data_IF_250997010098
#
_entry.id   IF_250997010098
#
_cell.length_a   1.000
_cell.length_b   1.000
_cell.length_c   1.000
_cell.angle_alpha   90.00
_cell.angle_beta   90.00
_cell.angle_gamma   90.00
#
_symmetry.space_group_name_H-M   'P 1'
#
loop_
_entity.id
_entity.type
_entity.pdbx_description
1 polymer ?
#
# COMPACT_ATOMS: atom_id res chain seq x y z
N UNK A 1 28.08 14.92 7.01
CA UNK A 1 29.22 14.62 5.73
C UNK A 1 29.25 14.21 4.47
N UNK A 2 29.31 14.05 3.81
CA UNK A 2 29.44 13.20 1.96
C UNK A 2 30.31 12.33 2.57
N UNK A 3 29.97 10.61 2.49
CA UNK A 3 30.54 9.45 2.34
C UNK A 3 30.36 8.96 0.85
N UNK A 4 31.40 8.79 0.20
CA UNK A 4 31.10 8.98 -1.15
C UNK A 4 31.59 7.02 -1.61
N UNK A 5 31.22 7.00 -3.02
CA UNK A 5 31.70 5.49 -3.49
C UNK A 5 31.93 6.56 -5.20
N UNK A 6 33.02 5.62 -5.39
CA UNK A 6 33.11 5.93 -7.10
C UNK A 6 33.10 3.94 -7.77
N UNK A 7 31.98 4.56 -9.55
CA UNK A 7 32.43 3.25 -9.77
C UNK A 7 32.46 3.67 -11.23
N UNK A 8 33.11 3.06 -11.53
CA UNK A 8 33.80 2.97 -13.67
C UNK A 8 34.48 2.23 -14.25
N UNK A 9 33.93 2.09 -15.01
CA UNK A 9 35.47 0.92 -15.85
C UNK A 9 36.66 1.54 -16.26
N UNK A 10 36.56 2.89 -16.22
CA UNK A 10 37.84 3.83 -16.44
C UNK A 10 38.59 3.54 -15.33
N UNK A 11 39.74 3.59 -15.11
CA UNK A 11 40.72 3.59 -13.57
C UNK A 11 41.42 5.07 -13.32
N UNK A 12 41.60 5.66 -14.86
CA UNK A 12 42.29 7.12 -15.14
C UNK A 12 40.89 8.24 -14.46
N UNK A 13 39.45 7.65 -15.18
CA UNK A 13 38.61 8.29 -15.15
C UNK A 13 38.03 8.63 -13.37
N UNK A 14 38.15 7.37 -12.61
CA UNK A 14 38.35 7.40 -11.14
C UNK A 14 39.26 7.82 -10.60
N UNK A 15 40.12 8.48 -10.60
CA UNK A 15 41.24 8.66 -10.28
C UNK A 15 41.58 10.18 -10.33
N UNK A 16 40.97 10.50 -11.96
CA UNK A 16 40.38 12.36 -12.09
C UNK A 16 39.37 12.37 -11.11
N UNK A 17 38.39 11.75 -10.69
CA UNK A 17 36.86 12.24 -9.64
C UNK A 17 37.35 12.12 -8.15
N UNK A 18 38.23 11.36 -8.36
CA UNK A 18 38.65 11.21 -6.78
C UNK A 18 39.63 12.39 -6.52
N UNK A 19 40.88 12.26 -7.24
CA UNK A 19 41.51 13.66 -7.31
C UNK A 19 40.65 15.23 -6.70
N UNK A 20 39.62 15.38 -7.81
CA UNK A 20 38.96 16.51 -7.94
C UNK A 20 37.89 16.63 -6.34
N UNK A 21 37.91 15.24 -6.24
CA UNK A 21 36.66 15.54 -5.01
C UNK A 21 37.45 15.52 -3.56
N UNK A 22 38.67 15.42 -3.56
CA UNK A 22 39.74 15.84 -2.46
C UNK A 22 40.09 17.24 -2.14
N UNK A 23 39.59 17.94 -3.16
CA UNK A 23 39.73 19.30 -3.23
C UNK A 23 38.66 19.91 -2.41
N UNK A 24 37.90 19.14 -1.91
CA UNK A 24 36.45 19.35 -0.74
C UNK A 24 36.32 18.93 0.64
N UNK A 25 36.84 19.16 1.70
CA UNK A 25 36.23 18.92 2.78
C UNK A 25 35.51 18.15 3.23
N UNK A 26 34.35 18.30 2.45
CA UNK A 26 33.28 18.43 3.17
C UNK A 26 32.73 16.85 2.75
N UNK A 27 33.84 15.97 1.91
CA UNK A 27 33.49 14.92 1.08
C UNK A 27 34.67 13.76 1.32
N UNK A 28 34.18 12.56 2.04
CA UNK A 28 35.15 11.33 2.35
C UNK A 28 34.84 10.46 0.89
N UNK A 29 35.79 10.05 -0.06
CA UNK A 29 35.80 8.86 -0.65
C UNK A 29 35.89 7.76 0.17
N UNK A 30 35.07 6.65 0.47
CA UNK A 30 35.16 6.00 1.16
C UNK A 30 36.05 4.75 -0.04
N UNK A 31 35.47 4.47 -1.36
CA UNK A 31 36.23 3.51 -2.16
C UNK A 31 35.94 3.46 -3.70
N UNK A 32 36.82 4.04 -4.47
CA UNK A 32 36.35 3.58 -5.60
C UNK A 32 36.98 2.48 -6.45
N UNK A 33 35.62 1.63 -7.56
CA UNK A 33 35.28 0.89 -7.67
C UNK A 33 35.27 0.51 -9.18
N UNK A 34 36.37 -0.40 -10.08
CA UNK A 34 36.52 -0.27 -11.46
C UNK A 34 34.63 -1.76 -11.44
N UNK A 35 34.06 -1.30 -12.54
CA UNK A 35 32.60 -1.96 -12.50
C UNK A 35 32.69 -3.44 -12.32
N UNK A 36 33.85 -3.76 -12.64
CA UNK A 36 34.17 -5.50 -12.93
C UNK A 36 34.80 -6.27 -11.17
N UNK A 37 34.56 -5.02 -10.27
CA UNK A 37 35.31 -5.01 -9.10
C UNK A 37 33.80 -4.87 -7.91
N UNK A 38 32.76 -4.06 -8.85
CA UNK A 38 31.73 -3.91 -7.68
C UNK A 38 30.59 -4.87 -7.13
N UNK A 39 30.51 -4.95 -5.98
CA UNK A 39 29.52 -5.87 -5.78
C UNK A 39 28.82 -4.84 -4.52
N UNK A 40 27.59 -5.10 -4.58
CA UNK A 40 26.14 -4.35 -3.97
C UNK A 40 26.47 -4.70 -2.62
N UNK A 41 27.09 -6.12 -2.15
CA UNK A 41 27.03 -6.49 -0.84
C UNK A 41 28.31 -5.89 -0.12
N UNK A 42 29.18 -4.85 -0.86
CA UNK A 42 30.76 -4.33 -0.12
C UNK A 42 29.78 -2.89 0.36
N UNK A 43 28.39 -2.39 0.09
CA UNK A 43 27.91 -1.19 0.52
C UNK A 43 27.29 -1.78 2.11
N UNK A 44 27.12 -2.61 2.69
CA UNK A 44 26.30 -3.40 3.69
C UNK A 44 27.81 -2.95 4.78
N UNK A 45 29.02 -2.59 4.55
CA UNK A 45 30.03 -2.49 5.45
C UNK A 45 30.74 -1.26 5.32
N UNK A 46 30.12 -0.16 4.38
CA UNK A 46 31.03 1.39 4.43
C UNK A 46 29.62 2.27 4.57
N UNK A 47 29.94 3.30 5.26
CA UNK A 47 29.16 4.43 5.72
C UNK A 47 28.97 5.20 4.37
N UNK A 48 27.78 4.79 3.51
CA UNK A 48 27.80 5.38 2.40
C UNK A 48 26.78 6.35 2.01
N UNK A 49 26.72 7.64 1.57
CA UNK A 49 25.20 7.86 1.28
C UNK A 49 25.08 8.48 0.02
N UNK A 50 26.23 8.86 -0.80
CA UNK A 50 26.22 9.10 -2.27
C UNK A 50 27.39 7.97 -2.80
N UNK A 51 26.59 7.69 -4.12
CA UNK A 51 27.30 6.57 -4.88
C UNK A 51 27.39 7.54 -6.33
N UNK A 52 28.60 8.02 -7.02
CA UNK A 52 29.03 8.21 -8.28
C UNK A 52 29.17 7.52 -8.99
N UNK A 53 28.44 7.43 -10.42
CA UNK A 53 28.07 6.04 -11.06
C UNK A 53 28.52 6.41 -12.49
N UNK A 54 29.96 5.85 -13.37
CA UNK A 54 29.20 6.35 -14.82
C UNK A 54 28.35 5.31 -15.07
N UNK A 55 28.00 5.62 -16.37
CA UNK A 55 26.55 5.00 -17.37
C UNK A 55 26.83 4.19 -18.01
N UNK A 56 28.00 4.02 -18.89
CA UNK A 56 28.64 3.43 -20.00
C UNK A 56 29.69 2.20 -19.23
N UNK A 57 29.75 1.11 -18.76
CA UNK A 57 30.52 -0.04 -17.79
C UNK A 57 30.39 -1.13 -18.49
N UNK A 58 30.09 -1.27 -19.94
CA UNK A 58 30.58 -2.34 -20.58
C UNK A 58 29.17 -3.42 -20.54
N UNK A 59 29.36 -4.00 -19.39
CA UNK A 59 28.77 -5.42 -19.16
C UNK A 59 27.52 -4.36 -18.55
N UNK A 60 27.06 -4.01 -17.14
CA UNK A 60 26.80 -3.68 -16.43
C UNK A 60 26.41 -1.85 -17.14
N UNK A 61 25.24 -1.92 -16.60
CA UNK A 61 24.84 -0.09 -17.24
C UNK A 61 24.62 0.61 -16.01
N UNK A 62 25.41 1.44 -15.97
CA UNK A 62 25.03 2.46 -14.67
C UNK A 62 23.65 3.09 -14.22
N UNK A 63 22.81 2.87 -14.94
CA UNK A 63 21.52 3.22 -14.94
C UNK A 63 20.76 2.19 -14.03
N UNK A 64 20.73 0.84 -14.73
CA UNK A 64 20.56 -0.44 -14.11
C UNK A 64 21.13 -0.85 -12.67
N UNK A 65 22.60 -0.25 -12.84
CA UNK A 65 23.35 -0.39 -11.26
C UNK A 65 22.84 0.69 -10.26
N UNK A 66 22.34 1.91 -11.08
CA UNK A 66 21.68 2.52 -10.12
C UNK A 66 20.11 2.31 -9.31
N UNK A 67 19.42 2.09 -10.22
CA UNK A 67 18.33 1.22 -9.55
C UNK A 67 18.52 -0.25 -8.94
N UNK A 68 19.35 -0.67 -8.75
CA UNK A 68 20.04 -1.83 -8.28
C UNK A 68 20.51 -1.29 -6.49
N UNK A 69 21.32 -0.52 -6.29
CA UNK A 69 22.14 0.51 -5.07
C UNK A 69 20.51 0.73 -4.78
N UNK A 70 19.70 2.25 -5.17
CA UNK A 70 18.81 2.80 -4.74
C UNK A 70 17.54 2.03 -4.00
N UNK A 71 17.47 0.61 -4.83
CA UNK A 71 16.57 -0.58 -4.20
C UNK A 71 17.09 -1.03 -3.09
N UNK A 72 18.23 -1.49 -3.10
CA UNK A 72 19.19 -2.58 -1.63
C UNK A 72 19.43 -1.37 -0.43
N UNK A 73 19.56 0.19 -0.89
CA UNK A 73 20.28 1.33 0.04
C UNK A 73 19.46 2.18 -0.45
N UNK A 74 18.19 2.95 -0.18
CA UNK A 74 17.45 3.69 -0.64
C UNK A 74 18.29 4.84 0.66
N UNK A 75 18.64 5.47 0.87
CA UNK A 75 19.74 6.06 1.73
C UNK A 75 20.92 6.59 0.90
N UNK A 76 21.47 5.83 -0.22
CA UNK A 76 22.54 5.84 -1.08
C UNK A 76 21.43 6.95 -2.16
N UNK A 77 22.32 8.50 -2.36
CA UNK A 77 21.99 9.27 -3.60
C UNK A 77 23.08 8.90 -4.60
N UNK A 78 22.35 9.02 -6.19
CA UNK A 78 22.82 9.03 -7.39
C UNK A 78 23.36 9.95 -7.53
N UNK A 79 24.55 10.00 -8.61
CA UNK A 79 25.30 11.17 -8.98
C UNK A 79 25.92 10.23 -9.99
N UNK A 80 25.28 10.46 -11.60
CA UNK A 80 25.83 9.96 -12.90
C UNK A 80 26.81 11.22 -12.93
N UNK A 81 27.81 10.09 -13.51
CA UNK A 81 29.29 10.91 -13.87
C UNK A 81 29.89 10.46 -15.56
N UNK A 82 29.15 10.88 -16.61
CA UNK A 82 29.44 10.07 -17.84
C UNK A 82 29.49 11.12 -19.03
N UNK A 83 30.52 10.76 -20.16
CA UNK A 83 30.96 10.82 -21.32
C UNK A 83 29.44 11.47 -22.07
N UNK A 84 28.34 10.66 -21.81
CA UNK A 84 27.33 10.73 -22.94
C UNK A 84 26.00 11.69 -22.48
N UNK A 85 25.62 12.66 -23.10
CA UNK A 85 24.38 13.75 -22.87
C UNK A 85 23.13 12.91 -22.90
N UNK A 86 22.75 12.06 -24.09
CA UNK A 86 21.64 11.30 -24.62
C UNK A 86 20.92 10.26 -23.14
N UNK A 87 21.97 10.29 -22.12
CA UNK A 87 21.50 9.12 -20.83
C UNK A 87 20.64 10.52 -19.47
N UNK A 88 20.86 11.74 -20.06
CA UNK A 88 20.43 12.85 -18.79
C UNK A 88 19.20 12.51 -18.64
N UNK A 89 17.70 11.86 -19.42
CA UNK A 89 16.64 11.82 -19.54
C UNK A 89 16.39 10.70 -18.99
N UNK A 90 17.05 9.36 -18.96
CA UNK A 90 17.25 7.93 -17.93
C UNK A 90 17.72 8.48 -16.84
N UNK A 91 18.88 9.13 -16.57
CA UNK A 91 19.35 9.61 -15.64
C UNK A 91 18.48 10.19 -14.47
N UNK A 92 17.35 10.78 -14.95
CA UNK A 92 16.32 11.33 -14.05
C UNK A 92 15.28 10.47 -13.69
N UNK A 93 14.73 9.55 -14.75
CA UNK A 93 13.96 8.65 -14.24
C UNK A 93 14.49 7.61 -12.95
N UNK A 94 16.21 7.38 -13.00
CA UNK A 94 16.11 6.66 -11.70
C UNK A 94 16.27 7.77 -10.16
N UNK A 95 16.02 9.25 -10.43
CA UNK A 95 16.24 10.08 -9.11
C UNK A 95 17.47 10.42 -9.01
N UNK A 96 18.44 10.52 -9.49
CA UNK A 96 19.40 11.10 -9.49
C UNK A 96 19.58 12.30 -9.00
N UNK A 97 20.80 12.43 -7.96
CA UNK A 97 20.60 14.02 -7.76
C UNK A 97 21.15 15.12 -9.04
N UNK A 98 22.06 14.49 -9.45
CA UNK A 98 22.65 14.97 -10.21
C UNK A 98 23.24 14.18 -11.22
N UNK A 99 23.84 15.13 -12.51
CA UNK A 99 24.39 14.31 -13.73
C UNK A 99 25.45 15.00 -14.19
N UNK A 100 26.34 14.62 -14.24
CA UNK A 100 27.88 15.33 -14.54
C UNK A 100 28.21 15.04 -15.47
N UNK A 101 28.58 15.83 -16.77
CA UNK A 101 29.38 14.96 -17.72
C UNK A 101 30.74 15.49 -17.81
N UNK A 102 31.56 14.02 -18.21
CA UNK A 102 32.91 13.91 -18.36
C UNK A 102 33.32 15.55 -19.71
N UNK A 103 34.72 15.86 -19.27
CA UNK A 103 35.30 15.95 -18.11
C UNK A 103 34.55 17.26 -17.29
N UNK A 104 34.24 16.32 -15.96
CA UNK A 104 33.86 17.06 -14.94
C UNK A 104 34.43 18.44 -14.29
N UNK A 105 33.86 19.51 -14.34
CA UNK A 105 34.94 20.75 -14.13
C UNK A 105 34.13 21.14 -12.72
N UNK A 106 35.48 21.53 -11.86
CA UNK A 106 35.49 22.01 -10.40
C UNK A 106 34.25 22.84 -10.26
N UNK A 107 33.68 24.16 -11.07
CA UNK A 107 32.67 24.74 -10.83
C UNK A 107 31.07 23.86 -11.01
N UNK A 108 30.91 22.48 -11.66
CA UNK A 108 29.89 21.73 -11.85
C UNK A 108 30.12 21.04 -10.25
N UNK A 109 31.01 20.82 -9.85
CA UNK A 109 31.36 19.92 -9.36
C UNK A 109 30.92 20.13 -7.97
N UNK A 110 31.22 21.63 -7.48
CA UNK A 110 31.19 22.80 -6.64
C UNK A 110 29.58 22.88 -6.77
N UNK A 111 29.01 23.25 -7.25
CA UNK A 111 27.36 22.90 -6.71
C UNK A 111 26.81 21.72 -6.81
N UNK A 112 27.41 20.78 -7.09
CA UNK A 112 26.84 19.07 -6.83
C UNK A 112 26.80 19.25 -5.48
N UNK A 113 28.44 19.44 -4.87
CA UNK A 113 28.41 19.08 -3.85
C UNK A 113 27.54 19.72 -3.00
N UNK A 114 27.08 21.30 -2.97
CA UNK A 114 26.65 21.88 -1.83
C UNK A 114 25.17 22.06 -2.51
N UNK A 115 24.64 20.78 -3.35
CA UNK A 115 23.19 20.36 -3.66
C UNK A 115 23.14 19.04 -2.32
N UNK A 116 24.06 17.89 -2.62
CA UNK A 116 24.13 17.19 -1.93
C UNK A 116 24.23 17.80 -0.16
N UNK A 117 25.07 18.53 0.11
CA UNK A 117 24.79 18.99 1.95
C UNK A 117 23.52 19.50 1.93
N UNK A 118 22.45 20.24 0.95
CA UNK A 118 21.04 20.05 1.43
C UNK A 118 20.08 18.78 1.82
N UNK A 119 20.43 17.93 1.10
CA UNK A 119 20.01 16.77 0.82
C UNK A 119 20.35 15.27 1.79
N UNK A 120 21.64 15.46 2.29
CA UNK A 120 22.07 14.32 2.93
C UNK A 120 22.14 15.35 4.32
N UNK A 121 21.36 14.39 5.34
CA UNK A 121 21.23 14.83 6.64
C UNK A 121 22.41 14.76 7.46
N UNK A 122 23.25 15.94 8.18
CA UNK A 122 24.16 15.68 9.87
C UNK A 122 23.65 14.51 10.75
N UNK A 123 24.47 13.59 10.70
CA UNK A 123 23.51 12.03 11.37
C UNK A 123 22.74 12.71 12.46
N UNK A 124 21.94 11.98 12.56
CA UNK A 124 20.93 11.75 13.25
C UNK A 124 21.22 10.92 13.77
N UNK A 125 21.80 10.89 15.72
CA UNK A 125 21.78 9.82 16.55
C UNK A 125 20.20 9.21 16.50
N UNK A 126 20.37 7.55 16.33
CA UNK A 126 19.81 6.91 16.43
C UNK A 126 18.32 7.08 17.52
N UNK A 127 17.66 7.67 17.43
CA UNK A 127 16.57 7.77 18.96
C UNK A 127 15.41 6.61 18.13
N UNK A 128 15.81 5.44 18.42
CA UNK A 128 14.82 4.24 18.48
C UNK A 128 13.59 4.82 19.22
N UNK A 129 12.91 5.65 18.84
CA UNK A 129 12.19 5.49 18.39
C UNK A 129 11.12 4.55 18.22
N UNK A 130 10.09 3.51 18.67
CA UNK A 130 9.22 2.24 18.38
C UNK A 130 8.11 3.58 17.47
N UNK A 131 8.29 3.73 15.75
CA UNK A 131 7.11 4.60 15.36
C UNK A 131 5.98 3.48 15.13
N UNK A 132 5.23 3.72 15.50
CA UNK A 132 3.72 2.64 15.53
C UNK A 132 3.00 3.05 14.00
N UNK A 133 3.17 2.52 12.82
CA UNK A 133 2.71 2.88 11.68
C UNK A 133 1.17 2.07 12.18
N UNK A 134 -0.20 2.52 11.87
CA UNK A 134 -1.60 2.34 11.90
C UNK A 134 -1.55 2.87 10.17
N UNK A 135 -2.67 1.51 9.95
CA UNK A 135 -3.13 2.18 8.41
C UNK A 135 -4.18 1.67 8.00
N UNK A 136 -5.29 2.57 7.95
CA UNK A 136 -6.79 2.33 7.64
C UNK A 136 -6.74 1.65 5.74
N UNK A 137 -7.89 0.82 5.87
CA UNK A 137 -7.75 0.52 4.20
C UNK A 137 -9.24 0.24 3.90
N UNK A 138 -10.32 0.50 5.35
CA UNK A 138 -11.34 0.51 5.20
C UNK A 138 -12.08 1.71 4.66
N UNK A 139 -12.85 2.07 4.10
CA UNK A 139 -13.66 2.69 3.77
C UNK A 139 -12.42 3.81 2.84
N UNK A 140 -11.72 4.47 3.64
CA UNK A 140 -10.42 5.48 2.93
C UNK A 140 -9.14 4.81 3.06
N UNK A 141 -8.12 4.76 1.98
CA UNK A 141 -6.78 4.22 2.34
C UNK A 141 -5.94 5.47 3.31
N UNK A 142 -5.66 5.69 5.29
CA UNK A 142 -5.18 6.43 5.65
C UNK A 142 -3.75 6.03 6.38
N UNK A 143 -3.03 7.19 6.47
CA UNK A 143 -1.93 6.05 7.01
C UNK A 143 -1.37 6.95 8.09
N UNK A 144 -1.52 7.00 9.30
CA UNK A 144 -0.79 7.10 10.74
C UNK A 144 0.28 7.24 11.32
N UNK A 145 0.85 8.08 11.78
CA UNK A 145 2.24 7.65 12.59
C UNK A 145 2.28 8.07 13.65
N UNK A 146 2.11 7.34 14.83
CA UNK A 146 1.66 8.27 16.42
C UNK A 146 0.46 9.18 16.34
N UNK A 147 0.03 8.28 15.87
CA UNK A 147 -1.81 9.19 15.50
C UNK A 147 -2.04 9.98 14.88
N UNK A 148 -0.67 11.12 14.57
CA UNK A 148 -1.45 11.84 13.05
C UNK A 148 -1.16 11.31 11.72
N UNK A 149 -2.28 11.97 10.97
CA UNK A 149 -2.54 11.37 9.89
C UNK A 149 -1.35 11.92 8.70
N UNK A 150 -0.49 11.25 7.89
CA UNK A 150 0.27 11.52 7.45
C UNK A 150 0.40 11.60 5.62
N UNK A 151 0.32 12.62 5.11
CA UNK A 151 0.20 13.09 3.47
C UNK A 151 0.76 12.44 2.90
N UNK A 152 0.11 11.92 1.57
CA UNK A 152 0.97 11.22 0.53
C UNK A 152 1.48 12.44 -0.74
N UNK A 153 2.41 12.65 -1.03
CA UNK A 153 3.17 13.56 -2.19
C UNK A 153 1.80 13.55 -3.32
N UNK A 154 1.46 12.04 -3.95
CA UNK A 154 0.39 12.28 -5.11
C UNK A 154 -0.21 11.38 -4.76
N UNK A 155 -1.51 10.87 -5.45
CA UNK A 155 -3.01 9.72 -5.59
C UNK A 155 -1.92 8.28 -5.42
N UNK A 156 -1.44 8.53 -6.96
CA UNK A 156 -0.35 7.13 -7.51
C UNK A 156 0.51 6.80 -6.29
N UNK A 157 1.37 7.30 -5.64
CA UNK A 157 1.86 7.48 -4.47
C UNK A 157 1.14 6.25 -3.11
N UNK A 158 0.01 6.90 -2.88
CA UNK A 158 -0.86 6.48 -2.37
C UNK A 158 -1.35 5.40 -2.47
N UNK A 159 -1.69 5.08 -4.05
CA UNK A 159 -2.50 4.05 -4.45
C UNK A 159 -1.17 2.67 -4.58
N UNK A 160 -0.13 2.80 -4.77
CA UNK A 160 0.71 1.92 -4.94
C UNK A 160 1.30 1.75 -3.45
N UNK A 161 1.02 1.96 -2.39
CA UNK A 161 1.69 2.02 -1.24
C UNK A 161 0.54 0.81 -0.66
N UNK A 162 -0.85 1.48 -1.23
CA UNK A 162 -2.33 0.65 -0.60
C UNK A 162 -2.21 -0.84 -1.52
N UNK A 163 -1.47 -0.97 -2.61
CA UNK A 163 -1.58 -1.88 -3.34
C UNK A 163 -0.21 -2.87 -2.54
N UNK A 164 0.91 -2.66 -2.25
CA UNK A 164 1.87 -3.31 -1.71
C UNK A 164 1.28 -3.92 0.06
N UNK A 165 0.66 -3.29 0.69
CA UNK A 165 -0.12 -3.73 1.89
C UNK A 165 -0.98 -4.82 1.60
N UNK A 166 -1.68 -4.80 0.85
CA UNK A 166 -2.44 -5.71 0.24
C UNK A 166 -1.41 -7.22 0.16
N UNK A 167 -0.84 -6.42 -0.42
CA UNK A 167 0.51 -7.58 -1.57
C UNK A 167 1.41 -8.09 -0.20
N UNK A 168 1.69 -7.75 0.97
CA UNK A 168 2.74 -7.63 1.92
C UNK A 168 3.18 -9.34 1.89
N UNK A 169 5.12 -9.14 1.95
CA UNK A 169 5.91 -10.09 1.77
C UNK A 169 5.36 -11.45 0.88
N UNK A 170 4.76 -10.78 -0.38
CA UNK A 170 4.68 -11.65 -1.83
C UNK A 170 5.59 -10.58 -2.61
N UNK A 171 5.89 -11.41 -3.49
CA UNK A 171 6.71 -10.94 -4.65
C UNK A 171 5.68 -10.50 -5.84
N UNK A 172 5.68 -8.99 -5.90
CA UNK A 172 5.27 -8.51 -7.39
C UNK A 172 6.05 -8.15 -8.30
N UNK A 173 5.34 -8.74 -9.40
CA UNK A 173 6.20 -8.65 -11.09
C UNK A 173 6.16 -7.03 -11.05
N UNK A 174 6.96 -6.45 -11.58
CA UNK A 174 7.46 -4.95 -11.93
C UNK A 174 6.17 -4.95 -13.02
N UNK A 175 6.21 -5.81 -13.94
CA UNK A 175 5.17 -5.45 -14.87
C UNK A 175 3.78 -5.55 -14.33
N UNK A 176 2.96 -6.14 -13.81
CA UNK A 176 2.45 -6.50 -13.19
C UNK A 176 2.04 -5.23 -12.52
N UNK A 177 2.49 -4.63 -11.60
CA UNK A 177 2.37 -3.32 -11.15
C UNK A 177 2.35 -2.08 -12.06
N UNK A 178 2.76 -2.32 -13.56
CA UNK A 178 2.61 -1.17 -14.02
C UNK A 178 1.16 -1.49 -14.90
N UNK A 179 0.98 -2.66 -15.27
CA UNK A 179 -0.53 -2.48 -15.81
C UNK A 179 -1.86 -2.76 -14.97
N UNK A 180 -1.69 -2.90 -13.70
CA UNK A 180 -2.66 -2.25 -12.52
C UNK A 180 -2.33 -0.82 -12.15
N UNK A 181 -1.38 -0.33 -12.25
CA UNK A 181 -1.45 1.16 -11.83
C UNK A 181 -1.81 2.13 -13.01
N UNK A 182 -1.46 1.37 -14.28
CA UNK A 182 -1.17 2.12 -15.32
C UNK A 182 -1.93 1.69 -16.63
N UNK A 183 -3.20 1.11 -16.39
CA UNK A 183 -3.28 -0.09 -17.53
C UNK A 183 -3.19 0.71 -19.05
N UNK A 184 -3.65 2.11 -19.05
CA UNK A 184 -3.91 2.92 -20.49
C UNK A 184 -2.69 3.43 -20.72
N UNK A 185 -1.56 3.48 -20.34
CA UNK A 185 -0.42 4.34 -20.55
C UNK A 185 0.79 3.48 -21.45
N UNK A 186 1.46 4.33 -22.05
CA UNK A 186 2.42 3.42 -22.30
C UNK A 186 3.78 2.92 -21.81
N UNK A 187 4.24 1.34 -21.88
CA UNK A 187 5.00 0.90 -21.19
C UNK A 187 6.01 2.26 -20.58
N UNK A 188 7.10 2.34 -21.66
CA UNK A 188 7.93 2.90 -21.04
C UNK A 188 7.54 4.13 -20.46
N UNK A 189 6.70 5.33 -20.28
CA UNK A 189 5.85 5.88 -19.53
C UNK A 189 5.58 5.52 -18.46
N UNK A 190 5.17 4.69 -18.03
CA UNK A 190 4.34 3.78 -16.95
C UNK A 190 5.36 3.29 -16.30
N UNK A 191 5.95 2.68 -16.87
CA UNK A 191 8.02 2.22 -15.77
C UNK A 191 8.40 4.07 -15.31
N UNK A 192 8.62 4.49 -16.01
CA UNK A 192 9.48 5.87 -15.35
C UNK A 192 8.54 6.37 -14.09
N UNK A 193 7.10 6.16 -14.73
CA UNK A 193 6.09 6.98 -13.51
C UNK A 193 5.95 5.87 -11.94
N UNK A 194 6.21 4.61 -12.30
CA UNK A 194 6.60 3.59 -11.32
C UNK A 194 8.23 3.72 -10.75
N UNK A 195 9.36 3.89 -11.17
CA UNK A 195 10.32 4.40 -10.33
C UNK A 195 9.85 5.28 -9.36
N UNK A 196 9.58 6.75 -10.22
CA UNK A 196 9.21 7.68 -9.47
C UNK A 196 8.25 7.70 -8.39
N UNK A 197 7.30 7.18 -8.07
CA UNK A 197 6.37 6.54 -7.11
C UNK A 197 7.00 5.47 -6.27
N UNK A 198 7.73 4.82 -6.71
CA UNK A 198 8.90 3.91 -5.63
C UNK A 198 9.76 5.01 -4.68
N UNK A 199 10.14 5.75 -5.60
CA UNK A 199 11.64 6.71 -4.82
C UNK A 199 10.68 7.65 -3.72
N UNK A 200 9.84 7.77 -4.13
CA UNK A 200 8.74 9.20 -3.16
C UNK A 200 7.83 8.29 -2.18
N UNK A 201 7.34 6.97 -2.51
CA UNK A 201 7.04 5.67 -0.76
C UNK A 201 8.06 5.62 0.03
N UNK A 202 9.42 5.21 -0.94
CA UNK A 202 10.56 5.31 -0.07
C UNK A 202 11.22 6.43 0.65
N UNK A 203 11.37 7.11 -0.11
CA UNK A 203 10.98 8.79 1.05
C UNK A 203 10.19 8.67 1.77
N UNK A 204 8.82 8.68 1.89
CA UNK A 204 7.30 8.91 2.85
C UNK A 204 7.91 7.97 4.04
N UNK A 205 8.16 6.42 3.59
CA UNK A 205 8.41 5.14 4.82
C UNK A 205 9.73 5.42 5.47
N UNK A 206 10.87 6.01 4.77
CA UNK A 206 12.16 6.71 5.82
C UNK A 206 11.58 7.84 6.41
N UNK A 207 10.85 8.77 6.01
CA UNK A 207 10.30 10.27 7.03
C UNK A 207 9.86 8.97 7.90
N UNK A 208 9.20 8.41 7.80
CA UNK A 208 8.29 7.71 9.43
C UNK A 208 9.19 6.99 10.13
N UNK A 209 10.57 6.59 9.50
CA UNK A 209 11.63 5.44 10.08
C UNK A 209 11.43 4.08 9.79
N UNK A 210 11.04 3.70 8.62
CA UNK A 210 10.52 2.76 8.06
C UNK A 210 12.20 2.57 6.49
N UNK A 211 13.04 2.15 7.04
CA UNK A 211 13.98 1.94 5.44
C UNK A 211 14.05 0.48 4.97
N UNK A 212 14.36 0.06 3.94
CA UNK A 212 14.60 -1.14 3.38
C UNK A 212 13.49 -2.15 3.20
N UNK A 213 12.03 -1.17 3.44
CA UNK A 213 10.91 -2.09 3.14
C UNK A 213 10.36 -2.85 1.40
N UNK A 214 11.09 -1.76 1.21
CA UNK A 214 10.73 -2.12 -0.68
C UNK A 214 12.19 -2.85 -1.42
N UNK A 215 12.32 -4.05 -1.48
CA UNK A 215 13.36 -4.56 -1.84
C UNK A 215 12.91 -5.08 -3.41
N UNK A 216 14.17 -5.30 -4.70
CA UNK A 216 14.05 -6.02 -5.63
C UNK A 216 14.52 -7.23 -5.99
N UNK A 217 13.87 -8.65 -6.48
CA UNK A 217 14.02 -9.67 -6.37
C UNK A 217 13.83 -10.14 -7.87
N UNK A 218 14.86 -10.48 -8.62
CA UNK A 218 14.20 -11.15 -9.78
C UNK A 218 13.43 -10.60 -10.46
N UNK A 219 13.37 -9.00 -10.76
CA UNK A 219 12.62 -8.15 -11.53
C UNK A 219 11.02 -7.90 -10.77
N UNK A 220 10.74 -8.54 -9.71
CA UNK A 220 9.66 -8.10 -8.62
C UNK A 220 10.14 -7.74 -7.08
N UNK A 221 9.02 -6.71 -6.96
CA UNK A 221 9.36 -5.66 -5.53
C UNK A 221 8.57 -6.31 -4.98
N UNK A 222 9.57 -6.63 -3.47
CA UNK A 222 8.80 -7.62 -2.10
C UNK A 222 8.78 -6.24 -1.08
N UNK A 223 7.25 -6.09 -0.78
CA UNK A 223 7.37 -5.18 0.67
C UNK A 223 7.11 -6.21 1.99
N UNK A 224 7.90 -5.63 2.81
CA UNK A 224 8.07 -6.07 3.52
C UNK A 224 8.13 -4.65 4.88
N UNK A 225 6.91 -5.35 5.66
CA UNK A 225 7.35 -4.25 7.09
C UNK A 225 6.72 -5.13 8.13
N UNK A 226 7.42 -5.38 9.55
CA UNK A 226 7.84 -5.97 10.33
C UNK A 226 6.47 -4.75 11.17
N UNK A 227 5.57 -5.71 12.07
CA UNK A 227 4.35 -5.27 13.10
C UNK A 227 3.66 -3.96 12.26
N UNK A 228 3.43 -4.20 10.88
CA UNK A 228 2.36 -3.77 10.55
C UNK A 228 1.09 -3.82 11.16
N UNK A 229 0.09 -3.08 11.52
CA UNK A 229 -1.03 -3.20 11.63
C UNK A 229 -2.12 -2.16 11.10
N UNK A 230 -2.94 -3.29 10.68
CA UNK A 230 -4.12 -2.29 9.31
C UNK A 230 -5.54 -3.03 9.96
N UNK A 231 -6.59 -2.40 9.78
CA UNK A 231 -7.87 -2.42 9.95
C UNK A 231 -7.76 -3.56 9.03
N UNK A 232 -7.42 -4.14 8.06
CA UNK A 232 -7.51 -5.40 7.15
C UNK A 232 -6.83 -6.66 7.77
N UNK A 233 -5.90 -6.63 8.59
CA UNK A 233 -5.14 -7.62 8.82
C UNK A 233 -5.68 -7.79 10.13
N UNK A 234 -5.87 -6.90 10.94
CA UNK A 234 -6.83 -7.11 12.23
C UNK A 234 -8.54 -7.36 12.22
N UNK A 235 -9.15 -7.66 10.64
CA UNK A 235 -10.10 -7.91 10.70
C UNK A 235 -10.37 -9.54 10.15
N UNK A 236 -9.40 -9.53 9.02
CA UNK A 236 -8.58 -11.02 8.57
C UNK A 236 -8.53 -11.46 9.85
N UNK A 237 -7.35 -11.50 10.68
CA UNK A 237 -7.63 -12.81 11.78
C UNK A 237 -9.05 -12.90 12.85
N UNK A 238 -9.10 -11.93 12.51
CA UNK A 238 -10.95 -11.76 13.66
C UNK A 238 -11.89 -13.19 12.71
N UNK A 239 -11.74 -13.04 11.54
CA UNK A 239 -12.58 -13.58 10.57
C UNK A 239 -11.91 -14.95 10.61
N UNK A 240 -11.15 -15.28 10.64
CA UNK A 240 -10.25 -16.75 10.53
C UNK A 240 -10.12 -16.82 11.60
N UNK A 241 -10.48 -16.37 13.04
CA UNK A 241 -10.74 -17.17 14.19
C UNK A 241 -11.96 -18.20 14.72
N UNK A 242 -13.02 -17.42 13.90
CA UNK A 242 -14.19 -18.10 14.00
C UNK A 242 -14.48 -18.93 12.87
N UNK A 243 -14.37 -20.30 13.10
CA UNK A 243 -15.40 -21.31 12.13
C UNK A 243 -16.41 -21.77 12.76
N UNK A 244 -16.70 -21.70 14.07
CA UNK A 244 -18.27 -22.03 14.59
C UNK A 244 -18.88 -20.99 15.76
N UNK A 245 -20.19 -20.55 15.15
CA UNK A 245 -19.86 -19.71 16.71
C UNK A 245 -21.07 -20.14 17.92
N UNK A 246 -20.73 -19.61 18.63
CA UNK A 246 -20.98 -20.49 20.13
C UNK A 246 -21.11 -18.66 21.16
N UNK A 247 -21.82 -18.98 22.33
CA UNK A 247 -22.32 -17.90 23.29
C UNK A 247 -20.99 -16.68 23.44
N UNK A 248 -19.47 -17.97 23.75
CA UNK A 248 -18.34 -16.98 24.11
C UNK A 248 -17.52 -16.28 23.09
N UNK A 249 -18.13 -16.37 22.03
CA UNK A 249 -17.05 -15.64 20.68
C UNK A 249 -17.97 -14.93 20.05
N UNK A 250 -19.30 -14.65 20.33
CA UNK A 250 -20.66 -13.73 19.51
C UNK A 250 -19.53 -12.43 19.99
N UNK A 251 -19.11 -11.81 20.55
CA UNK A 251 -18.36 -10.90 21.11
C UNK A 251 -17.06 -10.69 19.93
N UNK A 252 -17.02 -11.71 19.20
CA UNK A 252 -15.95 -11.30 17.75
C UNK A 252 -16.78 -10.66 16.79
N UNK A 253 -17.76 -11.60 16.61
CA UNK A 253 -18.91 -10.71 15.10
C UNK A 253 -19.33 -9.11 15.20
N UNK A 254 -19.12 -9.04 16.97
CA UNK A 254 -19.62 -7.34 17.06
C UNK A 254 -18.41 -6.76 16.49
N UNK A 255 -16.97 -7.11 17.17
CA UNK A 255 -16.12 -6.43 16.91
C UNK A 255 -15.39 -6.48 15.07
N UNK A 256 -15.78 -7.49 14.34
CA UNK A 256 -15.87 -7.56 12.79
C UNK A 256 -16.94 -6.32 12.18
N UNK A 257 -18.00 -6.30 13.04
CA UNK A 257 -18.77 -5.18 12.42
C UNK A 257 -18.61 -3.27 13.12
N UNK A 258 -17.77 -3.77 14.23
CA UNK A 258 -17.38 -2.33 14.69
C UNK A 258 -15.80 -1.93 13.52
N UNK A 259 -15.32 -2.58 13.05
CA UNK A 259 -14.10 -2.65 12.52
C UNK A 259 -14.69 -2.26 11.01
N UNK A 260 -15.81 -2.69 10.61
CA UNK A 260 -16.04 -2.84 9.41
C UNK A 260 -16.95 -1.03 8.97
N UNK A 261 -16.48 -0.22 8.58
CA UNK A 261 -16.09 0.99 8.29
C UNK A 261 -16.76 1.67 7.00
N UNK A 262 -17.08 0.52 5.97
CA UNK A 262 -16.56 0.62 4.20
C UNK A 262 -15.87 -0.33 3.57
N UNK A 263 -16.94 -0.33 2.39
CA UNK A 263 -15.99 -1.07 1.45
C UNK A 263 -14.27 -1.03 1.23
N UNK A 264 -13.29 -1.58 1.04
CA UNK A 264 -12.14 -1.15 1.08
C UNK A 264 -12.05 -0.55 -0.34
N UNK A 265 -11.03 0.49 0.72
CA UNK A 265 -10.74 1.85 -0.89
C UNK A 265 -12.04 2.51 -1.04
N UNK A 266 -13.02 2.99 -0.62
CA UNK A 266 -14.57 2.90 -1.41
C UNK A 266 -14.67 4.47 -1.89
N UNK A 267 -13.65 5.32 -1.05
CA UNK A 267 -12.98 6.56 -1.33
C UNK A 267 -12.40 7.40 -2.02
N UNK A 268 -11.37 6.39 -2.21
CA UNK A 268 -10.04 5.88 -3.38
C UNK A 268 -10.55 5.57 -4.44
N UNK A 269 -11.21 4.84 -4.45
CA UNK A 269 -11.83 3.90 -6.05
C UNK A 269 -10.47 3.21 -6.73
N UNK A 270 -9.80 2.25 -6.16
CA UNK A 270 -8.83 1.98 -6.90
C UNK A 270 -9.65 0.62 -7.66
N UNK A 271 -9.10 0.40 -8.82
CA UNK A 271 -10.57 -0.49 -9.45
C UNK A 271 -9.75 -2.07 -9.24
N UNK A 272 -8.18 -1.94 -8.94
CA UNK A 272 -7.75 -3.34 -8.74
C UNK A 272 -8.22 -4.02 -6.94
N UNK A 273 -8.74 -3.34 -6.62
CA UNK A 273 -9.19 -3.54 -5.13
C UNK A 273 -10.06 -4.30 -5.24
N UNK A 274 -11.28 -4.32 -6.26
CA UNK A 274 -12.52 -4.36 -6.65
C UNK A 274 -12.85 -6.15 -5.87
N UNK A 275 -11.47 -6.61 -6.34
CA UNK A 275 -11.42 -8.54 -6.26
C UNK A 275 -11.72 -8.81 -4.34
N UNK A 276 -10.77 -7.92 -4.08
CA UNK A 276 -10.60 -7.98 -2.57
C UNK A 276 -11.36 -7.54 -1.54
N UNK A 277 -12.43 -6.66 -2.32
CA UNK A 277 -13.61 -6.35 -1.49
C UNK A 277 -14.89 -7.28 -1.80
N UNK A 278 -15.07 -7.76 -2.67
CA UNK A 278 -15.61 -8.98 -2.93
C UNK A 278 -15.30 -10.13 -1.87
N UNK A 279 -14.35 -10.59 -1.79
CA UNK A 279 -13.72 -11.86 -1.08
C UNK A 279 -14.17 -10.98 0.42
N UNK A 280 -13.92 -9.95 0.81
CA UNK A 280 -14.27 -9.62 2.40
C UNK A 280 -15.78 -9.76 2.71
N UNK A 281 -16.38 -9.17 1.41
CA UNK A 281 -18.17 -9.29 1.58
C UNK A 281 -18.49 -10.29 1.86
N UNK A 282 -17.96 -11.60 1.64
CA UNK A 282 -18.36 -13.10 1.29
C UNK A 282 -18.00 -13.34 2.71
N UNK A 283 -16.92 -13.03 3.41
CA UNK A 283 -16.16 -13.37 4.41
C UNK A 283 -17.00 -12.91 5.45
N UNK A 284 -17.03 -11.39 5.78
CA UNK A 284 -18.20 -10.87 6.16
C UNK A 284 -20.10 -11.73 6.51
N UNK A 285 -20.59 -11.95 5.00
CA UNK A 285 -21.78 -12.36 4.74
C UNK A 285 -21.96 -13.72 5.58
N UNK A 286 -21.05 -14.46 5.19
CA UNK A 286 -20.60 -16.17 5.62
C UNK A 286 -20.74 -15.97 7.43
N UNK A 287 -19.78 -14.76 8.06
CA UNK A 287 -19.39 -14.63 9.56
C UNK A 287 -21.28 -14.38 10.05
N UNK A 288 -21.68 -13.42 9.52
CA UNK A 288 -22.71 -12.84 9.76
C UNK A 288 -24.47 -13.78 9.62
N UNK A 289 -24.21 -14.90 8.44
CA UNK A 289 -25.34 -15.89 8.50
C UNK A 289 -25.20 -16.91 9.47
N UNK A 290 -23.69 -17.44 10.19
CA UNK A 290 -23.30 -18.18 11.00
C UNK A 290 -23.91 -17.76 12.43
N UNK A 291 -23.99 -16.26 12.64
CA UNK A 291 -24.33 -15.61 13.73
C UNK A 291 -25.98 -15.39 13.74
N UNK A 292 -26.47 -15.03 13.06
CA UNK A 292 -27.75 -15.35 12.62
C UNK A 292 -28.26 -16.82 13.00
N UNK A 293 -28.16 -17.76 12.67
CA UNK A 293 -28.15 -18.73 12.89
C UNK A 293 -28.21 -19.07 13.99
N UNK A 294 -27.37 -19.00 14.71
CA UNK A 294 -27.11 -18.69 16.24
C UNK A 294 -28.22 -18.23 17.13
N UNK A 295 -28.21 -16.96 16.70
CA UNK A 295 -29.15 -16.14 17.22
C UNK A 295 -30.42 -16.27 17.45
N UNK A 296 -30.92 -17.17 16.30
CA UNK A 296 -32.23 -17.07 16.17
C UNK A 296 -32.87 -17.94 17.24
N UNK A 297 -32.19 -19.40 17.79
CA UNK A 297 -32.45 -19.93 18.70
C UNK A 297 -31.84 -19.41 20.04
N UNK A 298 -31.00 -19.06 20.39
CA UNK A 298 -30.45 -18.69 21.84
C UNK A 298 -30.32 -16.92 22.21
N UNK A 299 -30.63 -15.97 20.99
CA UNK A 299 -30.63 -14.54 21.19
C UNK A 299 -31.93 -13.70 20.36
N UNK A 300 -32.81 -14.10 20.20
CA UNK A 300 -33.57 -13.24 18.44
C UNK A 300 -33.88 -12.29 18.67
N UNK A 301 -33.36 -11.08 20.18
CA UNK A 301 -32.95 -9.21 19.83
C UNK A 301 -31.90 -9.62 19.02
N UNK A 302 -30.67 -10.16 19.57
CA UNK A 302 -29.31 -10.06 18.59
C UNK A 302 -29.41 -10.36 17.57
N UNK A 303 -30.14 -11.61 16.73
CA UNK A 303 -30.72 -12.14 15.75
C UNK A 303 -30.77 -10.76 14.85
N UNK A 304 -31.81 -10.08 15.45
CA UNK A 304 -32.36 -8.49 14.46
C UNK A 304 -31.33 -7.97 14.53
N UNK A 305 -30.90 -7.73 15.46
CA UNK A 305 -29.40 -6.80 14.70
C UNK A 305 -28.49 -6.92 13.62
N UNK A 306 -28.06 -8.20 13.62
CA UNK A 306 -27.17 -8.99 12.87
C UNK A 306 -28.16 -9.33 11.49
N UNK A 307 -29.32 -9.37 11.36
CA UNK A 307 -29.97 -9.46 10.10
C UNK A 307 -30.48 -7.67 9.64
N UNK A 308 -30.36 -6.81 10.51
CA UNK A 308 -30.34 -5.60 10.01
C UNK A 308 -28.82 -5.32 9.57
N UNK A 309 -27.81 -5.52 10.08
CA UNK A 309 -26.06 -5.32 9.22
C UNK A 309 -26.31 -6.10 8.17
N UNK A 310 -27.06 -7.21 8.01
CA UNK A 310 -26.68 -8.38 6.80
C UNK A 310 -27.22 -7.62 5.48
N UNK A 311 -28.42 -7.05 5.78
CA UNK A 311 -29.34 -5.96 4.89
C UNK A 311 -28.63 -4.74 3.89
N UNK A 312 -27.43 -4.09 5.34
CA UNK A 312 -26.20 -3.04 4.74
C UNK A 312 -25.72 -3.53 3.64
N UNK A 313 -25.17 -5.44 3.62
CA UNK A 313 -24.66 -5.39 2.84
C UNK A 313 -25.33 -6.00 1.60
N UNK A 314 -26.11 -6.80 1.73
CA UNK A 314 -27.35 -7.29 0.98
C UNK A 314 -28.34 -6.73 0.98
N UNK A 315 -29.00 -5.20 0.42
CA UNK A 315 -29.97 -4.91 0.33
C UNK A 315 -31.24 -4.97 0.28
N UNK A 316 -31.24 -6.42 -1.01
CA UNK A 316 -32.04 -7.20 -1.64
C UNK A 316 -32.63 -8.71 -1.36
N UNK A 317 -31.72 -9.12 -0.28
CA UNK A 317 -32.04 -10.73 -0.19
C UNK A 317 -33.34 -11.00 0.58
N UNK A 318 -34.27 -11.20 -0.49
CA UNK A 318 -35.44 -11.69 0.00
C UNK A 318 -35.45 -13.03 1.55
N UNK A 319 -35.05 -13.77 1.38
CA UNK A 319 -34.50 -14.60 2.55
C UNK A 319 -34.69 -14.22 3.73
N UNK A 320 -33.38 -12.67 4.06
CA UNK A 320 -33.05 -12.05 5.15
C UNK A 320 -34.36 -11.33 5.64
N UNK A 321 -35.07 -10.89 4.71
CA UNK A 321 -36.22 -9.81 4.96
C UNK A 321 -37.10 -10.93 5.44
N UNK A 322 -37.53 -12.34 4.94
CA UNK A 322 -38.70 -13.30 5.29
C UNK A 322 -38.55 -13.59 6.53
N UNK A 323 -37.47 -14.14 7.13
CA UNK A 323 -36.33 -14.82 8.01
C UNK A 323 -36.77 -12.80 9.25
N UNK A 324 -36.50 -12.36 8.84
CA UNK A 324 -36.41 -10.99 9.97
C UNK A 324 -38.01 -10.54 10.23
N UNK A 325 -38.83 -10.74 8.97
CA UNK A 325 -40.26 -10.71 9.60
C UNK A 325 -41.26 -11.52 10.17
N UNK A 326 -40.52 -12.73 10.18
CA UNK A 326 -40.95 -14.05 10.52
C UNK A 326 -40.73 -13.91 12.57
N UNK A 327 -39.03 -13.30 12.71
CA UNK A 327 -38.69 -12.89 13.93
C UNK A 327 -39.72 -12.01 14.62
N UNK A 328 -39.78 -10.99 13.77
CA UNK A 328 -40.88 -9.90 14.59
C UNK A 328 -41.75 -10.04 14.89
N UNK A 329 -43.01 -11.32 14.43
CA UNK A 329 -44.15 -11.43 14.85
C UNK A 329 -43.61 -12.57 15.61
N UNK A 330 -43.09 -13.66 15.38
CA UNK A 330 -42.72 -14.40 16.95
C UNK A 330 -42.38 -13.87 18.49
N UNK A 331 -41.67 -12.12 18.31
CA UNK A 331 -41.30 -11.13 19.45
C UNK A 331 -42.42 -10.79 19.29
N UNK A 332 -43.68 -10.50 19.07
CA UNK A 332 -45.21 -9.75 18.99
C UNK A 332 -45.07 -8.32 18.41
N UNK A 333 -43.97 -7.98 17.78
CA UNK A 333 -43.33 -6.49 17.07
C UNK A 333 -43.60 -6.61 15.58
N UNK A 334 -45.71 -7.53 15.43
CA UNK A 334 -45.96 -7.01 14.08
C UNK A 334 -45.64 -5.63 13.38
N UNK A 335 -45.83 -4.38 14.21
CA UNK A 335 -45.47 -3.44 13.52
C UNK A 335 -44.29 -3.22 12.71
N UNK A 336 -43.76 -3.78 13.22
CA UNK A 336 -41.60 -3.32 12.82
C UNK A 336 -42.24 -4.26 11.67
N UNK A 337 -42.55 -5.61 11.59
CA UNK A 337 -42.64 -5.99 9.97
C UNK A 337 -43.07 -6.08 9.34
N UNK A 338 -44.18 -4.75 9.83
CA UNK A 338 -45.00 -4.27 8.51
C UNK A 338 -44.37 -3.23 7.62
N UNK A 339 -43.42 -2.19 8.84
CA UNK A 339 -42.21 -1.61 8.28
C UNK A 339 -41.41 -1.81 7.49
N UNK A 340 -40.64 -2.88 7.89
CA UNK A 340 -39.50 -3.30 7.55
C UNK A 340 -40.29 -3.75 6.09
N UNK A 341 -41.38 -4.79 5.87
CA UNK A 341 -41.81 -4.87 4.39
C UNK A 341 -41.88 -3.83 3.70
N UNK A 342 -41.97 -2.44 4.05
CA UNK A 342 -42.92 -1.63 3.03
C UNK A 342 -41.55 -0.84 2.94
N UNK A 343 -40.30 -0.57 3.50
CA UNK A 343 -39.01 0.16 3.16
C UNK A 343 -38.36 -1.00 2.56
N UNK A 344 -38.60 -2.27 2.23
CA UNK A 344 -37.87 -3.20 1.59
C UNK A 344 -38.97 -3.26 0.00
N UNK A 345 -39.75 -3.29 -0.12
CA UNK A 345 -40.95 -2.73 -0.88
C UNK A 345 -39.76 -1.93 -2.07
N UNK A 346 -40.24 -0.53 -1.08
CA UNK A 346 -40.06 0.57 -2.06
C UNK A 346 -38.14 0.86 -2.12
N UNK A 347 -37.37 -0.02 -1.77
CA UNK A 347 -36.15 0.19 -2.40
C UNK A 347 -36.26 -0.66 -3.34
N UNK A 348 -36.86 -1.91 -3.49
CA UNK A 348 -36.74 -2.70 -4.70
C UNK A 348 -37.63 -2.18 -6.00
N UNK A 349 -38.10 -1.63 -5.73
CA UNK A 349 -39.19 -0.68 -6.50
C UNK A 349 -38.10 0.45 -7.36
N UNK A 350 -37.88 1.05 -5.99
CA UNK A 350 -37.58 2.70 -6.85
C UNK A 350 -35.82 1.86 -7.27
N UNK A 351 -35.40 1.04 -7.22
CA UNK A 351 -33.49 0.88 -7.26
C UNK A 351 -33.50 0.01 -8.50
N UNK A 352 -34.66 -1.10 -8.32
CA UNK A 352 -34.09 -2.35 -9.37
C UNK A 352 -36.04 -2.55 -10.46
N UNK A 353 -36.75 -1.75 -9.88
CA UNK A 353 -37.96 -1.65 -10.73
C UNK A 353 -38.36 -3.32 -10.16
N UNK A 354 -38.31 -4.21 -9.33
CA UNK A 354 -39.03 -5.31 -8.87
C UNK A 354 -39.95 -5.56 -7.65
N UNK A 355 -40.44 -6.18 -7.57
CA UNK A 355 -41.36 -6.41 -6.46
C UNK A 355 -41.04 -7.67 -5.69
N UNK A 356 -41.11 -7.58 -4.50
CA UNK A 356 -40.48 -8.18 -3.26
C UNK A 356 -41.52 -9.70 -3.69
N UNK A 357 -40.82 -10.81 -3.18
CA UNK A 357 -41.39 -12.07 -3.60
C UNK A 357 -42.32 -12.05 -2.96
N UNK A 358 -43.26 -13.80 -4.48
CA UNK A 358 -44.70 -14.08 -3.29
C UNK A 358 -44.50 -14.53 -1.82
N UNK A 359 -43.80 -15.30 -1.33
CA UNK A 359 -43.63 -15.21 -0.09
C UNK A 359 -43.74 -13.86 1.03
N UNK A 360 -42.78 -13.39 1.00
CA UNK A 360 -43.19 -12.19 1.87
C UNK A 360 -44.69 -11.39 1.60
N UNK A 361 -44.58 -11.14 0.55
CA UNK A 361 -46.21 -10.39 0.19
C UNK A 361 -47.26 -11.33 0.75
N UNK A 362 -47.26 -12.76 0.79
CA UNK A 362 -48.29 -13.34 1.64
C UNK A 362 -48.00 -13.08 3.12
N UNK A 363 -46.94 -13.24 3.43
CA UNK A 363 -46.83 -13.15 4.94
C UNK A 363 -47.08 -11.77 4.93
N UNK A 364 -47.13 -11.10 4.80
CA UNK A 364 -47.59 -9.31 4.92
C UNK A 364 -49.00 -9.67 4.98
N UNK A 365 -49.50 -9.60 3.69
CA UNK A 365 -51.08 -9.87 3.73
C UNK A 365 -51.73 -10.89 4.93
N UNK A 366 -50.72 -11.68 5.66
CA UNK A 366 -51.44 -12.55 6.66
C UNK A 366 -51.24 -11.59 8.02
N UNK A 367 -50.64 -10.67 8.20
CA UNK A 367 -50.18 -10.09 9.25
C UNK A 367 -51.31 -8.60 9.37
N UNK A 368 -51.64 -8.89 8.18
CA UNK A 368 -52.79 -7.34 8.17
C UNK A 368 -54.40 -7.72 8.17
N UNK A 369 -54.65 -9.20 8.42
CA UNK A 369 -56.03 -10.01 8.15
C UNK A 369 -56.29 -10.46 9.57
N UNK A 370 -54.97 -10.72 10.61
CA UNK A 370 -54.90 -11.17 11.77
C UNK A 370 -54.91 -9.89 12.96
N UNK A 371 -55.74 -8.94 12.28
CA UNK A 371 -56.18 -8.07 13.43
C UNK A 371 -57.69 -8.18 14.02
#
# INVERSE_FOLDING_TARGET
MISAILVDDEQLALALLQHKLADFPEVTVQQAFLNTQFSLEVLKDLPVNVAFLDIEMGKINGIDLAEMIQTAYPHIHIVFVTAHAEYAVQAFEVNSIDYLLKPVTTTRLKKNIARLKTIVPEQLIEQTQTTHLKIECLHEFQVFSNDELIAFKTAKVKELFAYFIMHQNTPVQRDILIETLWPEQDYKKSKINLHTCLSHLRKFLAGVGFTECISLVNKSYVFTLEHLVSDFSVLGNLLSSVDTIHADNLHIVDECLALYKGHLFEVDHFEWAGHFTQQWMNDMLHLLNKAIDYCIVHDKEKALVYMERKLQFEPYDDVTVLTYMQLYIELGQRVEAVKLYNTYKETLEKELDLKPSEELTNLYESIKVAR
#
